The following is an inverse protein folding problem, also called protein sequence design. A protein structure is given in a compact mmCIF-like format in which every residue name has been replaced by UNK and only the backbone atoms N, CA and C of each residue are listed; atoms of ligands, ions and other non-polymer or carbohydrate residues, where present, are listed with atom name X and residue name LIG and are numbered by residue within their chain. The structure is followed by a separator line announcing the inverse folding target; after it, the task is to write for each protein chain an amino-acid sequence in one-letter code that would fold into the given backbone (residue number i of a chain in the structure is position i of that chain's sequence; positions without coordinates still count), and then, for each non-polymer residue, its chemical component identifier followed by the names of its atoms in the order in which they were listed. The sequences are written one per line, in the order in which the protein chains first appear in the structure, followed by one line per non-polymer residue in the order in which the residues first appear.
data_IF_838563805959
#
_entry.id   IF_838563805959
#
_cell.length_a   1.000
_cell.length_b   1.000
_cell.length_c   1.000
_cell.angle_alpha   90.00
_cell.angle_beta   90.00
_cell.angle_gamma   90.00
#
_symmetry.space_group_name_H-M   'P 1'
#
loop_
_entity.id
_entity.type
_entity.pdbx_description
1 polymer ?
#
# COMPACT_ATOMS: atom_id res chain seq x y z
N UNK A 1 8.18 -7.40 -4.54
CA UNK A 1 8.13 -9.13 -4.12
C UNK A 1 8.98 -9.41 -3.42
N UNK A 2 9.03 -10.40 -2.72
CA UNK A 2 10.15 -11.41 -2.04
C UNK A 2 10.20 -12.54 -2.56
N UNK A 3 11.38 -12.91 -3.31
CA UNK A 3 11.80 -14.31 -4.04
C UNK A 3 10.80 -14.60 -5.02
N UNK A 4 10.29 -13.88 -5.68
CA UNK A 4 9.06 -14.22 -6.40
C UNK A 4 7.68 -13.98 -5.95
N UNK A 5 7.31 -14.00 -4.54
CA UNK A 5 5.64 -13.54 -3.87
C UNK A 5 5.61 -12.73 -4.31
N UNK A 6 4.31 -11.67 -4.68
CA UNK A 6 3.84 -11.03 -4.40
C UNK A 6 3.36 -10.12 -2.76
N UNK A 7 4.17 -9.46 -2.75
CA UNK A 7 3.79 -9.22 -0.96
C UNK A 7 3.11 -7.28 -1.04
N UNK A 8 2.38 -7.43 -0.06
CA UNK A 8 1.91 -6.31 0.53
C UNK A 8 2.60 -5.16 1.68
N UNK A 9 3.00 -3.89 1.35
CA UNK A 9 2.91 -3.00 2.66
C UNK A 9 2.08 -2.71 3.38
N UNK A 10 1.79 -2.84 4.55
CA UNK A 10 0.85 -2.58 5.45
C UNK A 10 1.45 -2.31 6.61
N UNK A 11 0.83 -1.17 7.11
CA UNK A 11 1.56 -0.57 8.55
C UNK A 11 0.80 -1.41 9.58
N UNK A 12 1.45 -2.03 10.71
CA UNK A 12 1.34 -2.66 11.72
C UNK A 12 1.87 -2.02 12.98
N UNK A 13 0.63 -2.05 14.18
CA UNK A 13 0.99 -1.17 14.96
C UNK A 13 1.55 -2.55 16.05
N UNK A 14 2.58 -2.64 16.70
CA UNK A 14 2.70 -3.78 17.40
C UNK A 14 2.04 -4.00 18.90
N UNK A 15 1.48 -2.66 19.49
CA UNK A 15 0.90 -2.48 21.01
C UNK A 15 -0.39 -3.12 20.52
N UNK A 16 -1.42 -2.95 19.77
CA UNK A 16 -2.75 -3.36 19.31
C UNK A 16 -2.82 -4.31 17.98
N UNK A 17 -1.57 -5.19 17.89
CA UNK A 17 -1.45 -5.83 16.93
C UNK A 17 -2.27 -6.08 15.84
N UNK A 18 -2.89 -4.53 15.55
CA UNK A 18 -3.90 -4.00 14.31
C UNK A 18 -2.82 -3.72 12.88
N UNK A 19 -3.14 -4.55 11.59
CA UNK A 19 -2.90 -4.20 10.49
C UNK A 19 -3.49 -2.69 9.93
N UNK A 20 -3.17 -1.95 8.99
CA UNK A 20 -3.58 -0.93 8.55
C UNK A 20 -3.13 -0.90 7.24
N UNK A 21 -3.77 0.18 6.10
CA UNK A 21 -3.33 0.63 4.62
C UNK A 21 -2.71 1.74 5.41
N UNK A 22 -2.21 2.15 4.10
CA UNK A 22 -1.24 3.75 4.39
C UNK A 22 -2.33 4.71 3.52
N UNK A 23 -3.01 6.13 4.05
CA UNK A 23 -4.13 6.33 3.77
C UNK A 23 -4.78 7.46 4.50
N UNK A 24 -5.62 7.94 4.60
CA UNK A 24 -6.79 8.64 5.45
C UNK A 24 -7.65 9.51 4.51
N UNK A 25 -8.49 10.14 5.37
CA UNK A 25 -9.22 11.54 4.86
C UNK A 25 -8.99 12.16 4.39
N UNK A 26 -9.41 12.66 3.03
CA UNK A 26 -9.31 13.81 1.84
C UNK A 26 -9.73 15.04 2.26
N UNK A 27 -9.39 15.76 1.95
CA UNK A 27 -10.34 17.39 2.12
C UNK A 27 -10.98 17.09 0.36
N UNK A 28 -12.19 17.61 0.60
CA UNK A 28 -13.16 17.69 -0.48
C UNK A 28 -12.57 18.85 -1.27
N UNK A 29 -12.21 19.84 -1.85
CA UNK A 29 -10.87 20.38 -2.24
C UNK A 29 -10.04 19.72 -3.36
N UNK A 30 -9.51 18.69 -3.26
CA UNK A 30 -8.33 18.03 -3.69
C UNK A 30 -8.68 16.30 -4.54
N UNK A 31 -8.51 15.89 -5.30
CA UNK A 31 -8.33 14.90 -5.96
C UNK A 31 -8.44 13.50 -5.26
N UNK A 32 -8.75 12.49 -5.71
CA UNK A 32 -9.13 11.59 -4.67
C UNK A 32 -7.00 10.80 -4.71
N UNK A 33 -6.83 10.90 -6.06
CA UNK A 33 -5.46 10.55 -6.08
C UNK A 33 -3.94 11.23 -5.75
N UNK A 34 -4.77 12.77 -5.69
CA UNK A 34 -3.50 13.88 -5.09
C UNK A 34 -3.51 13.57 -3.48
N UNK A 35 -4.79 13.62 -2.77
CA UNK A 35 -4.87 13.65 -1.57
C UNK A 35 -4.31 12.48 -1.19
N UNK A 36 -4.37 11.36 -2.01
CA UNK A 36 -3.94 9.60 -1.66
C UNK A 36 -2.64 9.59 -1.86
N UNK A 37 -1.62 10.89 -2.88
CA UNK A 37 -0.32 10.96 -2.49
C UNK A 37 0.26 11.64 -1.51
N UNK A 38 -0.44 12.69 -1.06
CA UNK A 38 0.22 13.56 -0.15
C UNK A 38 -0.26 12.59 1.21
N UNK A 39 -1.24 12.19 1.24
CA UNK A 39 -1.69 10.84 2.97
C UNK A 39 -0.28 9.58 2.71
N UNK A 40 0.02 9.64 1.77
CA UNK A 40 0.85 8.13 1.65
C UNK A 40 2.40 8.98 2.05
N UNK A 41 2.51 10.35 1.50
CA UNK A 41 4.27 10.75 1.72
C UNK A 41 3.60 11.44 3.43
N UNK A 42 2.68 11.85 3.95
CA UNK A 42 2.40 11.92 5.33
C UNK A 42 3.13 10.36 6.37
N UNK A 43 2.42 9.65 5.45
CA UNK A 43 2.92 8.12 6.76
C UNK A 43 3.87 7.72 6.57
N UNK A 44 4.93 7.96 5.30
CA UNK A 44 6.36 6.82 4.45
C UNK A 44 7.16 7.70 4.51
N UNK A 45 6.87 9.61 5.03
CA UNK A 45 8.12 9.78 4.66
C UNK A 45 7.93 11.50 5.70
N UNK A 46 9.08 11.36 6.35
CA UNK A 46 10.02 12.00 7.50
C UNK A 46 9.43 13.45 7.11
N UNK A 47 9.58 14.15 6.04
CA UNK A 47 9.71 15.35 5.89
C UNK A 47 8.60 15.79 4.56
N UNK A 48 7.64 14.31 4.68
CA UNK A 48 6.54 14.36 3.88
C UNK A 48 6.71 15.31 2.30
N UNK A 49 7.88 15.05 1.68
CA UNK A 49 8.18 14.89 0.46
C UNK A 49 7.36 13.86 -0.42
N UNK A 50 7.77 13.81 -1.61
CA UNK A 50 6.96 13.07 -3.04
C UNK A 50 7.66 11.71 -2.84
N UNK A 51 6.97 10.49 -2.53
CA UNK A 51 8.04 9.10 -2.96
C UNK A 51 7.63 8.88 -4.02
N UNK A 52 7.52 9.62 -5.29
CA UNK A 52 7.56 9.10 -6.48
C UNK A 52 6.39 7.69 -6.57
N UNK A 53 5.70 7.41 -5.36
CA UNK A 53 4.62 6.56 -5.27
C UNK A 53 3.02 6.81 -6.15
N UNK A 54 2.92 6.43 -7.33
CA UNK A 54 2.05 6.76 -7.82
C UNK A 54 0.48 6.07 -8.27
N UNK A 55 -0.58 6.42 -7.51
CA UNK A 55 -1.83 5.66 -8.19
C UNK A 55 -1.71 4.91 -9.61
N UNK A 56 -2.04 3.79 -10.02
CA UNK A 56 -2.16 3.35 -11.49
C UNK A 56 -3.36 2.66 -11.31
N UNK A 57 -4.23 2.05 -10.80
CA UNK A 57 -5.46 1.65 -10.88
C UNK A 57 -6.34 1.57 -9.48
N UNK A 58 -7.83 2.01 -9.37
CA UNK A 58 -8.72 2.23 -8.37
C UNK A 58 -9.13 0.47 -8.53
N UNK A 59 -9.02 -0.16 -6.70
CA UNK A 59 -9.42 -1.50 -6.94
C UNK A 59 -10.74 -1.66 -6.36
N UNK A 60 -11.25 -0.66 -5.23
CA UNK A 60 -12.50 -0.60 -5.17
C UNK A 60 -13.20 0.74 -4.62
N UNK A 61 -14.28 0.89 -4.14
CA UNK A 61 -14.79 1.99 -3.93
C UNK A 61 -15.77 1.70 -3.23
N UNK A 62 -16.67 1.92 -1.71
CA UNK A 62 -17.01 1.82 -0.64
C UNK A 62 -18.08 2.66 -0.43
N UNK A 63 -19.38 2.80 -0.06
CA UNK A 63 -19.96 3.87 0.22
C UNK A 63 -20.23 3.47 2.11
N UNK A 64 -20.36 4.53 2.94
CA UNK A 64 -20.96 4.52 4.11
C UNK A 64 -22.22 5.46 4.14
N UNK A 65 -23.47 5.00 5.11
CA UNK A 65 -24.43 6.13 5.22
C UNK A 65 -24.42 6.44 6.55
N UNK A 66 -23.39 6.07 7.64
CA UNK A 66 -22.58 6.31 8.82
C UNK A 66 -21.50 6.38 9.19
N UNK A 67 -20.70 7.41 10.05
CA UNK A 67 -19.36 7.42 10.33
C UNK A 67 -18.91 6.06 10.99
N UNK A 68 -19.48 4.82 11.97
CA UNK A 68 -19.42 4.07 12.06
C UNK A 68 -20.03 2.64 11.65
N UNK A 69 -21.22 2.92 10.31
CA UNK A 69 -21.57 2.06 9.62
C UNK A 69 -20.78 1.00 9.11
N UNK A 70 -22.22 0.00 8.42
CA UNK A 70 -21.44 -0.63 7.47
C UNK A 70 -20.72 -0.19 6.28
N UNK A 71 -19.91 -0.57 5.30
CA UNK A 71 -19.47 -0.08 4.27
C UNK A 71 -19.81 -1.24 3.01
N UNK A 72 -20.83 -0.32 1.63
CA UNK A 72 -21.18 -1.25 0.90
C UNK A 72 -20.66 -0.73 -0.12
N UNK A 73 -20.13 -1.76 -1.00
CA UNK A 73 -19.61 -1.83 -2.64
C UNK A 73 -20.24 -1.38 -3.72
N UNK A 74 -21.20 -0.72 -3.03
CA UNK A 74 -22.25 0.15 -4.06
C UNK A 74 -23.08 1.21 -3.49
N UNK A 75 -23.73 2.32 -4.26
CA UNK A 75 -24.65 3.56 -3.15
C UNK A 75 -25.84 2.59 -3.46
N UNK A 76 -26.42 2.72 -1.57
CA UNK A 76 -27.48 2.06 -1.41
C UNK A 76 -28.05 3.08 -2.04
N UNK A 77 -29.47 2.03 -2.47
CA UNK A 77 -30.71 2.39 -2.70
C UNK A 77 -31.44 3.78 -2.01
N UNK A 78 -31.75 4.62 -2.66
CA UNK A 78 -32.41 5.55 -1.93
C UNK A 78 -31.56 6.38 -1.57
N UNK A 79 -30.21 6.40 -1.47
CA UNK A 79 -29.21 7.26 -1.33
C UNK A 79 -29.08 8.22 -2.14
N UNK A 80 -29.04 9.56 -2.29
CA UNK A 80 -28.16 10.71 -2.71
C UNK A 80 -27.41 11.02 -2.03
N UNK A 81 -27.13 11.33 -1.09
CA UNK A 81 -25.85 11.50 -0.35
C UNK A 81 -25.11 10.88 0.70
N UNK A 82 -24.09 9.98 0.62
CA UNK A 82 -23.31 8.82 1.05
C UNK A 82 -22.56 9.83 2.35
N UNK A 83 -22.23 9.30 3.19
CA UNK A 83 -21.57 10.18 4.16
C UNK A 83 -19.87 10.03 4.05
N UNK A 84 -19.43 9.04 4.11
CA UNK A 84 -18.41 8.39 3.62
C UNK A 84 -18.22 7.80 2.40
N UNK A 85 -17.07 8.11 2.06
CA UNK A 85 -16.29 7.36 0.19
C UNK A 85 -14.97 7.00 1.02
N UNK A 86 -14.68 5.53 1.02
CA UNK A 86 -13.62 5.05 0.64
C UNK A 86 -13.00 4.49 -0.40
N UNK A 87 -12.09 4.89 -1.19
CA UNK A 87 -11.42 4.35 -2.33
C UNK A 87 -10.32 3.69 -2.36
N UNK A 88 -9.86 2.71 -2.70
CA UNK A 88 -8.76 2.02 -2.69
C UNK A 88 -8.17 1.93 -3.92
N UNK A 89 -6.37 2.22 -3.76
CA UNK A 89 -6.21 1.72 -4.90
C UNK A 89 -4.47 0.96 -4.99
N UNK A 90 -4.57 0.67 -6.43
CA UNK A 90 -3.15 0.40 -6.45
C UNK A 90 -1.82 1.40 -6.90
N UNK A 91 -1.33 1.23 -5.86
CA UNK A 91 -0.18 2.28 -6.47
C UNK A 91 1.73 1.43 -6.94
N UNK A 92 1.60 1.93 -7.93
CA UNK A 92 3.57 1.77 -7.96
C UNK A 92 4.19 2.06 -7.16
N UNK A 93 5.31 1.73 -6.92
CA UNK A 93 6.45 1.86 -6.37
C UNK A 93 7.91 2.06 -7.09
N UNK A 94 8.42 3.06 -6.83
CA UNK A 94 10.08 2.99 -7.72
C UNK A 94 10.90 2.34 -6.93
N UNK A 95 11.83 1.72 -7.99
CA UNK A 95 12.72 0.53 -8.40
C UNK A 95 13.46 0.59 -6.72
N UNK A 96 13.48 1.74 -5.86
CA UNK A 96 14.72 2.11 -5.09
C UNK A 96 13.58 2.96 -4.44
N UNK A 97 13.20 2.86 -3.19
CA UNK A 97 12.77 3.87 -2.26
C UNK A 97 13.26 4.01 -0.71
N UNK A 98 13.05 5.00 -0.02
CA UNK A 98 13.11 4.83 1.68
C UNK A 98 12.10 5.28 1.98
N UNK A 99 11.82 4.65 2.95
CA UNK A 99 10.18 4.88 4.14
C UNK A 99 11.06 5.10 5.33
N UNK A 100 10.18 6.45 5.94
CA UNK A 100 10.27 7.14 7.26
C UNK A 100 9.04 6.72 7.55
N UNK A 101 8.74 5.67 8.67
CA UNK A 101 7.05 5.40 9.46
C UNK A 101 7.14 6.06 10.89
N UNK A 102 6.01 6.63 11.66
CA UNK A 102 5.86 7.25 12.61
C UNK A 102 6.30 6.43 13.53
N UNK A 103 6.73 6.14 15.08
CA UNK A 103 7.58 5.41 15.87
C UNK A 103 6.59 4.50 16.50
N UNK A 104 5.67 4.42 16.06
CA UNK A 104 4.49 3.41 17.00
C UNK A 104 3.98 2.53 15.78
N UNK A 105 4.20 2.72 14.47
CA UNK A 105 3.97 1.71 13.91
C UNK A 105 5.17 1.11 13.06
N UNK A 106 5.14 -0.14 12.53
CA UNK A 106 6.02 -1.02 11.16
C UNK A 106 5.28 -0.78 9.96
N UNK A 107 6.45 -0.60 9.50
CA UNK A 107 5.95 -1.39 7.51
C UNK A 107 6.50 -2.54 7.82
N UNK A 108 5.38 -3.35 7.35
CA UNK A 108 5.90 -4.62 7.26
C UNK A 108 5.63 -5.32 5.50
N UNK A 109 6.32 -6.00 5.33
CA UNK A 109 5.69 -6.72 4.00
C UNK A 109 5.43 -7.82 4.35
N UNK A 110 3.59 -8.27 3.91
CA UNK A 110 2.82 -9.15 4.13
C UNK A 110 2.62 -10.12 2.85
N UNK A 111 2.63 -11.30 2.43
CA UNK A 111 2.94 -11.87 1.28
C UNK A 111 1.43 -12.19 0.99
N UNK A 112 0.59 -11.87 -0.61
CA UNK A 112 -0.54 -12.17 -0.55
C UNK A 112 -1.66 -13.62 0.15
N UNK A 113 -0.66 -14.64 0.24
CA UNK A 113 -0.99 -15.82 0.39
C UNK A 113 -1.29 -16.05 2.09
N UNK A 114 -0.67 -15.10 2.94
CA UNK A 114 -1.00 -14.92 4.24
C UNK A 114 -2.46 -14.25 4.36
N UNK A 115 -2.72 -13.74 3.65
CA UNK A 115 -3.90 -12.90 3.14
C UNK A 115 -4.75 -13.66 3.25
N UNK A 116 -4.96 -14.30 2.22
CA UNK A 116 -5.84 -15.43 1.92
C UNK A 116 -6.36 -16.53 3.20
N UNK A 117 -5.19 -16.87 4.14
CA UNK A 117 -5.29 -17.86 4.80
C UNK A 117 -5.91 -17.34 6.26
N UNK A 118 -6.00 -15.92 6.91
CA UNK A 118 -5.80 -15.51 7.75
C UNK A 118 -7.33 -14.02 7.99
N UNK A 119 -8.26 -14.05 7.23
CA UNK A 119 -9.55 -13.31 7.02
C UNK A 119 -9.45 -12.67 8.44
N UNK A 120 -9.66 -13.13 9.56
CA UNK A 120 -10.36 -12.35 10.84
C UNK A 120 -9.06 -11.41 11.02
N UNK A 121 -7.77 -11.66 11.20
CA UNK A 121 -6.33 -11.00 11.26
C UNK A 121 -6.19 -9.70 10.57
N UNK A 122 -6.20 -9.49 9.19
CA UNK A 122 -6.67 -8.55 9.10
C UNK A 122 -7.53 -6.92 8.16
N UNK A 123 -8.50 -8.01 9.14
CA UNK A 123 -9.82 -7.11 8.74
C UNK A 123 -10.74 -7.23 7.82
N UNK A 124 -11.82 -6.76 7.35
CA UNK A 124 -12.49 -7.22 6.35
C UNK A 124 -11.73 -5.93 4.92
N UNK A 125 -11.40 -5.12 4.81
CA UNK A 125 -10.63 -4.67 4.08
C UNK A 125 -9.76 -5.42 3.26
N UNK A 126 -8.48 -5.53 4.50
CA UNK A 126 -7.53 -6.08 3.64
C UNK A 126 -7.45 -7.29 3.42
N UNK A 127 -8.50 -8.40 3.88
CA UNK A 127 -8.64 -9.84 3.49
C UNK A 127 -9.06 -9.85 2.31
N UNK A 128 -9.72 -8.79 1.61
CA UNK A 128 -10.02 -8.78 0.31
C UNK A 128 -9.44 -8.85 -1.10
N UNK A 129 -8.47 -8.17 -0.63
CA UNK A 129 -7.16 -7.55 -1.68
C UNK A 129 -6.93 -8.58 -2.34
N UNK A 130 -6.49 -10.13 -1.92
CA UNK A 130 -5.88 -11.03 -3.07
C UNK A 130 -7.05 -11.50 -4.29
N UNK A 131 -8.70 -11.04 -4.00
CA UNK A 131 -9.56 -11.37 -4.50
C UNK A 131 -9.71 -10.05 -6.05
N UNK A 132 -9.38 -9.03 -5.08
CA UNK A 132 -9.25 -7.67 -5.61
C UNK A 132 -7.82 -7.78 -6.96
N UNK A 133 -6.83 -8.12 -6.31
CA UNK A 133 -5.69 -8.19 -6.94
C UNK A 133 -5.71 -9.53 -8.32
N UNK A 134 -6.34 -10.68 -8.45
CA UNK A 134 -6.49 -11.71 -8.81
C UNK A 134 -6.74 -11.15 -10.28
N UNK A 135 -7.05 -9.68 -10.78
CA UNK A 135 -7.25 -9.42 -12.60
C UNK A 135 -6.06 -8.83 -13.13
N UNK A 136 -4.91 -9.01 -12.03
CA UNK A 136 -3.69 -8.14 -12.21
C UNK A 136 -2.69 -9.21 -12.34
N UNK A 137 -1.64 -8.82 -13.53
CA UNK A 137 -0.66 -9.45 -13.71
C UNK A 137 0.69 -9.22 -13.63
N UNK A 138 1.17 -9.41 -12.65
CA UNK A 138 2.33 -8.99 -12.04
C UNK A 138 4.16 -9.42 -12.56
N UNK A 139 4.54 -8.35 -13.08
CA UNK A 139 5.97 -8.16 -13.37
C UNK A 139 6.34 -8.39 -12.24
N UNK A 140 7.51 -9.70 -12.00
CA UNK A 140 8.29 -9.55 -10.86
C UNK A 140 9.35 -9.72 -11.58
N UNK A 141 10.13 -7.99 -11.24
CA UNK A 141 11.44 -7.69 -11.48
C UNK A 141 12.78 -8.18 -10.31
N UNK A 142 14.02 -8.91 -10.61
CA UNK A 142 14.90 -9.33 -9.76
C UNK A 142 15.50 -8.16 -9.39
N UNK A 143 15.47 -8.16 -7.87
CA UNK A 143 16.87 -6.98 -7.60
C UNK A 143 18.11 -7.17 -8.59
N UNK A 144 18.32 -5.48 -8.92
CA UNK A 144 19.16 -5.18 -9.39
C UNK A 144 20.50 -6.12 -8.46
N UNK A 145 21.28 -7.01 -9.46
CA UNK A 145 22.32 -7.61 -8.63
C UNK A 145 23.16 -6.27 -8.25
N UNK A 146 24.08 -5.98 -7.39
CA UNK A 146 25.45 -4.75 -6.86
C UNK A 146 26.05 -4.65 -7.61
N UNK A 147 27.04 -4.30 -8.42
CA UNK A 147 27.81 -3.80 -8.74
C UNK A 147 28.56 -4.77 -8.08
N UNK A 148 29.45 -6.18 -8.61
CA UNK A 148 30.73 -6.75 -7.83
C UNK A 148 31.44 -5.38 -8.02
N UNK A 149 32.24 -5.01 -6.86
CA UNK A 149 33.31 -4.17 -7.22
C UNK A 149 34.89 -5.16 -7.60
N UNK A 150 35.00 -4.77 -8.81
CA UNK A 150 36.14 -4.37 -9.95
C UNK A 150 37.52 -4.16 -9.89
N UNK A 151 37.80 -4.33 -8.50
CA UNK A 151 39.01 -4.05 -7.68
C UNK A 151 39.32 -5.22 -6.95
N UNK A 152 40.61 -6.23 -7.78
CA UNK A 152 41.70 -6.22 -7.70
C UNK A 152 42.12 -6.34 -9.19
N UNK A 153 42.92 -5.02 -9.64
CA UNK A 153 43.98 -5.05 -10.93
C UNK A 153 44.97 -5.89 -10.09
N UNK A 154 45.38 -6.84 -11.08
CA UNK A 154 46.50 -7.96 -10.99
C UNK A 154 47.38 -7.43 -11.34
N UNK A 155 48.15 -6.88 -10.55
CA UNK A 155 49.86 -5.84 -10.14
C UNK A 155 50.65 -7.59 -10.35
N UNK A 156 50.92 -7.80 -12.04
CA UNK A 156 52.04 -8.32 -12.09
C UNK A 156 52.78 -7.45 -12.81
N UNK A 157 54.10 -6.84 -12.29
CA UNK A 157 55.20 -6.70 -13.30
C UNK A 157 55.93 -6.50 -11.88
N UNK A 158 57.30 -7.11 -11.68
CA UNK A 158 58.54 -7.30 -12.45
C UNK A 158 60.22 -6.43 -11.98
#
# INVERSE_FOLDING_TARGET
HVRGLPHLLLLHNATTDRFRLAGGSISPAETLQDGLQRKLAKWLSDDRSALGITPVARLGTWYSLDYFGPQYPYLPAHCTQPRQLEALYLCTVPPRATFSVPSNWNLVAVPISDLLRADGRYGPVIARLPTLLSRFTFVLHSAPTAPEDETMADDTHA
#
